data_IF_751015259043
#
_entry.id   IF_751015259043
#
_cell.length_a   1.000
_cell.length_b   1.000
_cell.length_c   1.000
_cell.angle_alpha   90.00
_cell.angle_beta   90.00
_cell.angle_gamma   90.00
#
_symmetry.space_group_name_H-M   'P 1'
#
loop_
_entity.id
_entity.type
_entity.pdbx_description
1 polymer ?
#
# COMPACT_ATOMS: atom_id res chain seq x y z
N UNK A 1 8.59 42.07 15.31
CA UNK A 1 8.24 40.93 16.12
C UNK A 1 7.52 40.48 15.56
N UNK A 2 8.13 39.20 14.32
CA UNK A 2 7.87 38.38 13.50
C UNK A 2 6.78 37.44 14.63
N UNK A 3 5.77 37.49 13.84
CA UNK A 3 5.05 36.33 14.57
C UNK A 3 5.17 35.00 13.52
N UNK A 4 6.42 34.57 13.65
CA UNK A 4 6.61 32.93 13.21
C UNK A 4 5.57 31.89 14.25
N UNK A 5 4.61 31.70 13.88
CA UNK A 5 3.38 30.60 14.61
C UNK A 5 4.03 29.75 13.29
N UNK A 6 4.71 28.63 13.51
CA UNK A 6 5.11 27.73 12.84
C UNK A 6 4.03 26.72 13.59
N UNK A 7 2.70 26.41 12.38
CA UNK A 7 1.69 25.80 12.95
C UNK A 7 1.94 24.24 12.87
N UNK A 8 2.35 23.78 13.55
CA UNK A 8 2.69 22.43 13.73
C UNK A 8 1.62 21.85 14.49
N UNK A 9 0.58 21.71 13.46
CA UNK A 9 -0.78 21.02 13.41
C UNK A 9 -0.10 19.15 13.27
N UNK A 10 -0.29 18.41 14.32
CA UNK A 10 -0.36 17.13 14.26
C UNK A 10 -1.83 16.86 13.23
N UNK A 11 -1.50 16.12 12.36
CA UNK A 11 -1.89 15.63 11.31
C UNK A 11 -3.89 15.67 11.69
N UNK A 12 -4.91 16.14 11.15
CA UNK A 12 -6.28 15.92 11.50
C UNK A 12 -6.33 14.11 11.49
N UNK A 13 -7.17 13.66 12.53
CA UNK A 13 -6.99 12.08 12.51
C UNK A 13 -8.28 11.60 11.48
N UNK A 14 -8.90 12.42 11.26
CA UNK A 14 -10.06 12.16 10.01
C UNK A 14 -9.80 12.24 8.64
N UNK A 15 -8.74 13.15 8.40
CA UNK A 15 -8.02 13.36 7.18
C UNK A 15 -6.96 11.78 7.13
N UNK A 16 -6.59 11.76 7.94
CA UNK A 16 -5.86 10.30 7.82
C UNK A 16 -6.40 9.33 7.41
N UNK A 17 -8.00 8.90 8.35
CA UNK A 17 -8.68 8.24 8.42
C UNK A 17 -9.17 8.55 7.05
N UNK A 18 -9.93 9.04 6.01
CA UNK A 18 -10.01 9.17 4.42
C UNK A 18 -8.62 8.69 3.51
N UNK A 19 -7.11 9.35 3.44
CA UNK A 19 -6.96 8.64 3.10
C UNK A 19 -6.77 7.03 3.29
N UNK A 20 -6.77 6.71 4.10
CA UNK A 20 -6.54 5.39 4.74
C UNK A 20 -7.86 4.65 4.08
N UNK A 21 -8.85 4.82 4.11
CA UNK A 21 -10.31 4.37 3.56
C UNK A 21 -10.32 4.33 1.86
N UNK A 22 -10.04 5.80 1.35
CA UNK A 22 -9.62 5.49 -0.54
C UNK A 22 -8.31 4.60 -0.72
N UNK A 23 -7.09 4.75 0.24
CA UNK A 23 -6.37 3.63 -0.01
C UNK A 23 -6.91 2.02 -0.33
N UNK A 24 -7.65 1.80 0.80
CA UNK A 24 -7.96 0.26 1.18
C UNK A 24 -9.00 0.00 -0.19
N UNK A 25 -9.63 0.90 -0.60
CA UNK A 25 -10.73 0.68 -1.96
C UNK A 25 -10.09 0.61 -3.03
N UNK A 26 -9.10 1.16 -3.51
CA UNK A 26 -8.52 1.30 -4.34
C UNK A 26 -7.45 -0.15 -4.40
N UNK A 27 -7.05 -0.50 -3.26
CA UNK A 27 -5.79 -2.15 -3.46
C UNK A 27 -7.15 -3.10 -3.58
N UNK A 28 -8.24 -2.88 -2.99
CA UNK A 28 -9.76 -3.80 -3.07
C UNK A 28 -9.90 -3.82 -4.37
N UNK A 29 -10.27 -3.06 -5.22
CA UNK A 29 -10.54 -2.72 -6.36
C UNK A 29 -9.59 -3.35 -7.42
N UNK A 30 -8.27 -3.71 -6.79
CA UNK A 30 -7.15 -4.80 -7.99
C UNK A 30 -7.69 -6.21 -8.15
N UNK A 31 -9.22 -6.45 -7.16
CA UNK A 31 -9.35 -8.07 -7.65
C UNK A 31 -9.95 -7.81 -8.65
N UNK A 32 -11.18 -6.80 -9.46
CA UNK A 32 -11.66 -7.17 -10.46
C UNK A 32 -10.63 -6.79 -11.82
N UNK A 33 -9.29 -6.16 -11.84
CA UNK A 33 -8.49 -6.69 -12.59
C UNK A 33 -7.87 -8.37 -12.49
N UNK A 34 -8.18 -8.13 -11.58
CA UNK A 34 -7.33 -10.02 -11.45
C UNK A 34 -8.17 -10.80 -12.12
N UNK A 35 -9.66 -10.43 -11.86
CA UNK A 35 -10.72 -11.32 -13.11
C UNK A 35 -10.72 -11.15 -14.47
N UNK A 36 -10.31 -9.78 -14.47
CA UNK A 36 -10.80 -9.11 -16.00
C UNK A 36 -9.10 -9.97 -16.83
N UNK A 37 -8.02 -9.64 -15.99
CA UNK A 37 -6.80 -10.56 -16.63
C UNK A 37 -6.92 -12.37 -16.94
N UNK A 38 -7.45 -13.06 -15.85
CA UNK A 38 -7.45 -14.24 -16.06
C UNK A 38 -8.83 -14.56 -17.04
N UNK A 39 -9.45 -13.53 -17.07
CA UNK A 39 -10.53 -14.09 -18.18
C UNK A 39 -10.35 -13.84 -19.69
N UNK A 40 -8.83 -12.88 -20.03
CA UNK A 40 -8.37 -12.78 -21.16
C UNK A 40 -6.74 -13.99 -21.25
N UNK A 41 -6.93 -14.96 -20.21
CA UNK A 41 -6.12 -16.30 -20.59
C UNK A 41 -4.41 -15.88 -19.73
N UNK A 42 -4.32 -14.70 -18.84
CA UNK A 42 -3.49 -14.35 -18.52
C UNK A 42 -2.73 -15.60 -17.65
N UNK A 43 -0.84 -15.67 -17.52
CA UNK A 43 -0.94 -16.48 -16.15
C UNK A 43 -0.41 -16.02 -14.99
N UNK A 44 -0.68 -16.77 -14.42
CA UNK A 44 -0.72 -16.27 -12.60
C UNK A 44 0.96 -15.16 -12.56
N UNK A 45 1.47 -15.88 -13.15
CA UNK A 45 3.18 -14.79 -13.20
C UNK A 45 2.59 -13.20 -13.58
N UNK A 46 2.22 -13.48 -14.73
CA UNK A 46 2.00 -12.53 -15.87
C UNK A 46 0.89 -11.57 -14.66
N UNK A 47 -0.30 -11.91 -13.94
CA UNK A 47 -1.20 -11.27 -12.98
C UNK A 47 -0.44 -10.63 -12.17
N UNK A 48 0.01 -11.63 -11.38
CA UNK A 48 1.36 -11.25 -10.14
C UNK A 48 2.31 -10.21 -10.49
N UNK A 49 2.75 -10.06 -11.50
CA UNK A 49 3.65 -8.73 -11.59
C UNK A 49 2.50 -7.60 -11.63
N UNK A 50 1.35 -7.71 -12.84
CA UNK A 50 0.76 -6.19 -13.26
C UNK A 50 -0.30 -5.78 -11.80
N UNK A 51 -0.38 -6.61 -10.65
CA UNK A 51 -0.90 -6.27 -9.65
C UNK A 51 -0.62 -5.91 -8.97
N UNK A 52 0.84 -6.18 -8.72
CA UNK A 52 1.64 -6.36 -7.78
C UNK A 52 2.11 -4.29 -8.10
N UNK A 53 2.40 -4.12 -9.43
CA UNK A 53 3.02 -2.97 -10.28
C UNK A 53 1.89 -1.99 -9.62
N UNK A 54 0.97 -2.50 -9.91
CA UNK A 54 -0.53 -1.75 -9.34
C UNK A 54 -0.60 -1.40 -8.19
N UNK A 55 -0.34 -2.09 -7.33
CA UNK A 55 -0.46 -2.09 -5.70
C UNK A 55 0.89 -1.39 -5.47
N UNK A 56 1.66 -1.11 -6.22
CA UNK A 56 2.87 -0.62 -5.68
C UNK A 56 2.74 1.31 -6.31
N UNK A 57 2.15 1.69 -7.04
CA UNK A 57 1.71 2.47 -7.58
C UNK A 57 0.86 3.10 -6.63
N UNK A 58 -0.59 2.77 -6.64
CA UNK A 58 -1.28 3.05 -5.42
C UNK A 58 -0.83 3.26 -3.97
N UNK A 59 0.37 2.49 -3.43
CA UNK A 59 1.36 2.91 -2.38
C UNK A 59 1.98 4.10 -2.23
N UNK A 60 2.79 4.61 -3.80
CA UNK A 60 3.24 6.00 -3.93
C UNK A 60 2.39 7.26 -4.27
N UNK A 61 1.04 7.13 -4.43
CA UNK A 61 0.06 7.81 -4.83
C UNK A 61 -0.08 8.21 -3.34
N UNK A 62 -1.09 7.53 -2.19
CA UNK A 62 -1.51 7.60 -0.90
C UNK A 62 0.38 8.06 -0.33
N UNK A 63 1.49 7.69 -0.27
CA UNK A 63 2.24 8.04 0.62
C UNK A 63 2.53 9.63 -0.14
N UNK A 64 2.55 10.45 -1.10
CA UNK A 64 2.46 11.37 -1.44
C UNK A 64 1.66 12.42 -0.82
N UNK A 65 0.66 11.41 -0.23
CA UNK A 65 -0.99 12.67 0.29
C UNK A 65 -0.77 12.38 1.69
N UNK A 66 0.03 11.55 1.99
CA UNK A 66 0.42 11.39 3.83
C UNK A 66 1.46 12.55 4.23
N UNK A 67 0.91 13.43 5.59
CA UNK A 67 1.52 14.10 5.94
C UNK A 67 3.10 13.33 6.49
N UNK A 68 4.05 14.71 5.77
CA UNK A 68 5.75 14.15 6.00
C UNK A 68 5.76 13.33 7.57
N UNK A 69 5.55 13.25 8.59
CA UNK A 69 6.03 12.96 9.74
C UNK A 69 6.02 11.39 9.78
N UNK A 70 3.96 11.12 9.63
CA UNK A 70 3.74 10.02 9.22
C UNK A 70 4.00 8.86 7.79
N UNK A 71 4.78 9.97 7.00
CA UNK A 71 5.32 9.43 5.57
C UNK A 71 6.92 8.62 6.33
N UNK A 72 7.52 9.13 6.73
CA UNK A 72 8.83 9.39 7.59
C UNK A 72 8.71 8.12 7.84
N UNK A 73 7.73 7.71 9.24
CA UNK A 73 8.02 6.46 9.94
C UNK A 73 7.50 5.20 9.03
N UNK A 74 6.56 5.63 7.99
CA UNK A 74 5.91 4.66 7.19
C UNK A 74 7.63 3.74 6.30
N UNK A 75 8.05 4.81 5.61
CA UNK A 75 9.62 4.53 4.80
C UNK A 75 10.54 3.74 5.72
N UNK A 76 10.62 4.37 6.80
CA UNK A 76 11.79 4.12 8.16
C UNK A 76 11.23 2.38 8.82
N UNK A 77 10.11 2.43 8.81
CA UNK A 77 9.30 0.52 9.22
C UNK A 77 9.71 -0.31 7.72
N UNK A 78 9.60 0.33 6.82
CA UNK A 78 9.47 -0.09 5.36
C UNK A 78 11.03 -0.82 5.23
N UNK A 79 11.92 -0.02 5.39
CA UNK A 79 13.22 -0.05 4.83
C UNK A 79 13.82 -1.49 6.11
N UNK A 80 13.30 -1.01 7.29
CA UNK A 80 14.00 -1.87 8.07
C UNK A 80 13.30 -3.36 8.00
N UNK A 81 12.00 -3.24 7.91
CA UNK A 81 11.64 -5.19 7.23
C UNK A 81 11.46 -6.06 5.78
N UNK A 82 11.67 -4.92 5.03
CA UNK A 82 11.57 -4.87 3.48
C UNK A 82 13.39 -4.76 2.31
N UNK A 83 13.85 -3.42 3.16
CA UNK A 83 15.00 -3.19 2.72
C UNK A 83 14.34 -2.07 1.73
N UNK A 84 13.33 -1.71 1.57
CA UNK A 84 12.72 -0.59 0.01
C UNK A 84 11.86 -0.20 1.17
N UNK A 85 11.52 1.43 0.24
CA UNK A 85 10.88 2.12 1.32
C UNK A 85 9.35 2.08 0.88
N UNK A 86 9.35 1.72 0.07
CA UNK A 86 7.92 1.43 -0.39
C UNK A 86 7.00 0.32 0.01
N UNK A 87 7.73 -0.47 0.35
CA UNK A 87 7.53 -2.09 0.75
C UNK A 87 8.02 -3.70 0.05
N UNK A 88 7.64 -4.80 0.41
CA UNK A 88 7.86 -5.61 -0.45
C UNK A 88 8.14 -5.65 -2.02
N UNK A 89 9.43 -5.65 -2.51
CA UNK A 89 9.28 -5.99 -4.12
C UNK A 89 8.82 -7.33 -4.44
N UNK A 90 8.80 -7.36 -5.72
CA UNK A 90 8.14 -8.78 -6.44
C UNK A 90 9.24 -9.86 -5.96
N UNK A 91 10.60 -9.33 -6.06
CA UNK A 91 11.43 -10.65 -5.77
C UNK A 91 11.42 -11.15 -4.51
N UNK A 92 11.50 -9.96 -3.18
CA UNK A 92 11.33 -10.10 -2.11
C UNK A 92 10.49 -10.92 -1.47
N UNK A 93 9.13 -11.12 -2.18
CA UNK A 93 7.91 -11.94 -2.25
C UNK A 93 8.57 -13.57 -2.72
N UNK A 94 9.31 -13.66 -4.15
CA UNK A 94 9.82 -15.00 -4.46
C UNK A 94 10.88 -15.31 -4.09
N UNK A 95 11.39 -14.67 -3.38
CA UNK A 95 12.82 -15.04 -3.10
C UNK A 95 13.50 -14.95 -1.23
N UNK A 96 12.63 -14.19 -0.53
CA UNK A 96 12.65 -13.98 0.29
C UNK A 96 11.77 -14.85 1.40
N UNK A 97 10.26 -14.55 0.60
CA UNK A 97 9.09 -15.31 1.18
C UNK A 97 8.59 -16.42 0.63
N UNK A 98 9.42 -17.12 -0.56
CA UNK A 98 8.88 -18.28 -1.05
C UNK A 98 7.61 -18.02 -1.50
N UNK A 99 6.69 -17.24 -1.72
CA UNK A 99 5.15 -16.99 -2.17
C UNK A 99 5.26 -17.45 -3.37
N UNK A 100 3.96 -18.67 -3.73
CA UNK A 100 3.74 -18.52 -5.26
C UNK A 100 3.35 -16.74 -5.77
N UNK A 101 3.02 -17.20 -7.10
CA UNK A 101 2.38 -16.44 -7.89
C UNK A 101 0.84 -15.97 -7.12
N UNK A 102 0.12 -16.99 -7.30
CA UNK A 102 -1.33 -16.92 -7.12
C UNK A 102 -1.42 -16.00 -4.96
N UNK A 103 -0.36 -16.43 -4.23
CA UNK A 103 -0.37 -15.59 -3.07
C UNK A 103 0.02 -14.38 -3.17
N UNK A 104 0.83 -14.10 -4.19
CA UNK A 104 1.51 -12.76 -4.35
C UNK A 104 0.11 -12.06 -4.86
N UNK A 105 -0.70 -12.80 -5.89
CA UNK A 105 -2.26 -11.86 -6.33
C UNK A 105 -3.01 -11.72 -5.29
N UNK A 106 -3.07 -12.68 -4.41
CA UNK A 106 -4.11 -12.94 -2.92
C UNK A 106 -3.35 -11.13 -2.32
N UNK A 107 -2.16 -11.32 -1.66
CA UNK A 107 -1.67 -10.43 -1.12
C UNK A 107 -1.55 -8.92 -1.53
N UNK A 108 -1.46 -8.71 -3.11
CA UNK A 108 -1.93 -7.31 -3.79
C UNK A 108 -3.21 -6.69 -4.05
N UNK A 109 -3.84 -7.50 -3.33
CA UNK A 109 -5.40 -7.59 -3.33
C UNK A 109 -5.86 -6.97 -1.87
N UNK A 110 -5.18 -7.47 -0.43
CA UNK A 110 -5.71 -7.36 0.51
C UNK A 110 -4.85 -5.78 1.08
N UNK A 111 -5.88 -5.88 2.06
CA UNK A 111 -4.47 -4.66 2.89
C UNK A 111 -4.32 -5.66 4.27
N UNK A 112 -3.84 -4.31 5.18
CA UNK A 112 -3.22 -5.09 6.48
C UNK A 112 -4.71 -4.70 7.60
N UNK A 113 -5.72 -5.87 8.44
CA UNK A 113 -6.59 -5.28 8.98
C UNK A 113 -6.36 -4.94 10.18
N UNK A 114 -5.31 -5.47 10.93
CA UNK A 114 -4.63 -4.72 11.97
C UNK A 114 -4.69 -3.35 12.40
N UNK A 115 -4.02 -2.96 10.62
CA UNK A 115 -3.53 -1.26 10.58
C UNK A 115 -4.78 -0.93 10.02
N UNK A 116 -5.89 -1.30 9.28
CA UNK A 116 -7.33 -0.26 9.13
C UNK A 116 -8.19 -0.25 10.28
N UNK A 117 -8.29 -1.11 11.40
CA UNK A 117 -8.86 -1.21 12.22
C UNK A 117 -8.43 0.04 13.31
N UNK A 118 -6.91 0.06 12.95
CA UNK A 118 -6.27 1.76 14.24
C UNK A 118 -7.07 3.03 13.59
N UNK A 119 -7.67 2.99 12.23
CA UNK A 119 -8.75 3.76 11.73
C UNK A 119 -9.96 3.61 10.86
N UNK A 120 -10.70 2.69 12.49
CA UNK A 120 -12.20 2.06 12.24
C UNK A 120 -12.72 1.91 10.77
N UNK A 121 -12.07 1.22 10.09
CA UNK A 121 -12.04 0.36 8.91
C UNK A 121 -12.51 -0.90 9.09
N UNK A 122 -13.63 -1.86 8.96
CA UNK A 122 -13.65 -2.93 9.39
C UNK A 122 -13.78 -3.66 7.68
#
# INVERSE_FOLDING_TARGET
MTNDSSNSQEPDESELRQLRSAYVGEVQALSSIVEELQAAGRTNEEIAIEVHRRRREIGVKYKKLTPPKEREEIYRRNLQLYGDELGPTIDYFRTVQNKTWEKIIESATKTNAEYNKKFGLE
#
